data_IF_827432722120
#
_entry.id   IF_827432722120
#
_cell.length_a   1.000
_cell.length_b   1.000
_cell.length_c   1.000
_cell.angle_alpha   90.00
_cell.angle_beta   90.00
_cell.angle_gamma   90.00
#
_symmetry.space_group_name_H-M   'P 1'
#
loop_
_entity.id
_entity.type
_entity.pdbx_description
1 polymer ?
#
# COMPACT_ATOMS: atom_id res chain seq x y z
N UNK A 1 37.48 -4.55 -19.98
CA UNK A 1 36.75 -6.02 -19.78
C UNK A 1 35.19 -5.91 -18.77
N UNK A 2 34.17 -5.76 -19.38
CA UNK A 2 32.82 -5.48 -18.61
C UNK A 2 32.49 -7.19 -18.14
N UNK A 3 32.51 -7.27 -17.15
CA UNK A 3 32.24 -9.02 -16.46
C UNK A 3 30.23 -9.02 -16.87
N UNK A 4 30.47 -9.77 -17.95
CA UNK A 4 28.92 -10.30 -18.30
C UNK A 4 28.15 -11.39 -17.51
N UNK A 5 27.48 -10.85 -16.27
CA UNK A 5 26.78 -11.70 -15.48
C UNK A 5 25.66 -12.51 -16.33
N UNK A 6 26.43 -14.02 -16.77
CA UNK A 6 26.04 -15.26 -17.06
C UNK A 6 24.48 -15.58 -15.90
N UNK A 7 23.54 -15.23 -16.16
CA UNK A 7 22.69 -16.27 -15.59
C UNK A 7 22.53 -17.77 -16.18
N UNK A 8 23.57 -18.09 -15.19
CA UNK A 8 23.09 -19.87 -15.33
C UNK A 8 22.29 -20.63 -14.34
N UNK A 9 21.04 -20.50 -14.72
CA UNK A 9 20.03 -21.20 -13.85
C UNK A 9 20.23 -22.38 -14.93
N UNK A 10 20.06 -23.87 -14.53
CA UNK A 10 19.69 -25.25 -15.29
C UNK A 10 18.62 -25.86 -14.28
N UNK A 11 17.51 -26.16 -14.46
CA UNK A 11 16.13 -26.26 -13.92
C UNK A 11 15.83 -25.85 -12.47
N UNK A 12 15.73 -24.70 -12.02
CA UNK A 12 14.79 -24.31 -10.97
C UNK A 12 13.24 -23.81 -11.43
N UNK A 13 12.58 -23.88 -10.44
CA UNK A 13 11.21 -23.44 -9.95
C UNK A 13 10.81 -21.84 -10.13
N UNK A 14 9.57 -21.35 -10.75
CA UNK A 14 9.28 -20.04 -11.09
C UNK A 14 9.34 -19.31 -10.05
N UNK A 15 10.93 -18.43 -9.90
CA UNK A 15 11.15 -17.55 -8.99
C UNK A 15 11.14 -16.22 -9.52
N UNK A 16 10.70 -15.68 -8.98
CA UNK A 16 10.09 -13.96 -8.93
C UNK A 16 11.51 -13.02 -9.22
N UNK A 17 11.88 -12.79 -10.42
CA UNK A 17 13.06 -11.95 -11.42
C UNK A 17 12.59 -10.66 -11.18
N UNK A 18 12.97 -9.30 -10.76
CA UNK A 18 12.94 -8.01 -10.77
C UNK A 18 13.38 -7.82 -11.68
N UNK A 19 14.29 -8.52 -12.58
CA UNK A 19 15.04 -7.43 -14.02
C UNK A 19 13.98 -8.03 -14.94
N UNK A 20 13.67 -9.24 -14.90
CA UNK A 20 12.33 -10.11 -15.87
C UNK A 20 10.84 -9.14 -15.69
N UNK A 21 10.89 -8.87 -14.75
CA UNK A 21 9.11 -8.26 -14.69
C UNK A 21 9.49 -7.32 -15.08
N UNK A 22 10.25 -6.15 -15.01
CA UNK A 22 10.63 -4.77 -15.10
C UNK A 22 10.76 -4.93 -16.87
N UNK A 23 11.21 -5.85 -17.35
CA UNK A 23 11.93 -5.95 -19.06
C UNK A 23 10.32 -5.85 -19.12
N UNK A 24 9.71 -7.10 -18.84
CA UNK A 24 8.51 -7.76 -19.62
C UNK A 24 7.14 -6.46 -19.41
N UNK A 25 7.34 -5.44 -18.35
CA UNK A 25 6.15 -4.46 -18.06
C UNK A 25 6.64 -2.97 -19.77
N UNK A 26 8.03 -3.12 -20.04
CA UNK A 26 8.15 -2.07 -20.52
C UNK A 26 8.28 -2.01 -21.92
N UNK A 27 8.37 -3.99 -22.20
CA UNK A 27 7.65 -4.31 -23.41
C UNK A 27 6.74 -4.02 -24.12
N UNK A 28 5.38 -3.92 -22.95
CA UNK A 28 4.12 -3.64 -23.15
C UNK A 28 4.13 -2.19 -23.30
N UNK A 29 4.88 -1.53 -22.49
CA UNK A 29 4.36 -0.20 -22.68
C UNK A 29 4.68 0.29 -23.92
N UNK A 30 5.91 -0.22 -24.84
CA UNK A 30 6.29 0.20 -25.76
C UNK A 30 5.68 -0.14 -26.78
N UNK A 31 4.39 -1.69 -26.86
CA UNK A 31 3.88 -2.11 -27.56
C UNK A 31 2.39 -1.12 -28.28
N UNK A 32 2.20 -0.78 -26.48
CA UNK A 32 1.13 0.17 -26.61
C UNK A 32 1.55 2.34 -27.07
N UNK A 33 2.22 2.27 -26.81
CA UNK A 33 3.00 3.50 -26.83
C UNK A 33 3.58 4.16 -28.53
N UNK A 34 3.38 2.71 -29.12
CA UNK A 34 3.66 2.86 -30.60
C UNK A 34 2.72 3.82 -31.82
N UNK A 35 3.17 4.69 -31.99
CA UNK A 35 1.70 5.34 -33.27
C UNK A 35 1.33 3.89 -34.17
N UNK A 36 0.44 3.91 -34.30
CA UNK A 36 0.17 2.73 -35.85
C UNK A 36 1.22 3.83 -37.00
N UNK A 37 1.78 2.68 -38.09
CA UNK A 37 2.34 3.36 -38.85
C UNK A 37 1.14 3.56 -40.50
N UNK A 38 1.60 4.90 -41.05
CA UNK A 38 1.38 5.33 -42.09
C UNK A 38 0.57 3.90 -43.31
N UNK A 39 1.15 2.63 -42.87
CA UNK A 39 0.79 1.58 -44.12
C UNK A 39 -0.48 1.29 -43.66
N UNK A 40 -1.01 0.93 -42.03
CA UNK A 40 -1.93 0.63 -41.71
C UNK A 40 -3.20 1.95 -41.41
N UNK A 41 -3.49 2.94 -41.95
CA UNK A 41 -3.92 3.86 -42.27
C UNK A 41 -5.18 3.83 -43.71
N UNK A 42 -4.11 3.59 -44.69
CA UNK A 42 -5.10 3.23 -46.02
C UNK A 42 -6.17 2.42 -45.60
N UNK A 43 -6.00 1.05 -44.76
CA UNK A 43 -6.76 -0.60 -44.46
C UNK A 43 -7.86 0.32 -43.58
N UNK A 44 -7.97 1.36 -42.87
CA UNK A 44 -8.77 1.98 -41.99
C UNK A 44 -9.97 3.11 -42.52
N UNK A 45 -8.88 3.95 -43.58
CA UNK A 45 -9.78 4.83 -44.27
C UNK A 45 -11.00 4.58 -44.92
N UNK A 46 -11.47 3.60 -45.32
CA UNK A 46 -12.88 3.31 -45.68
C UNK A 46 -14.08 2.92 -44.68
N UNK A 47 -13.91 3.48 -43.69
CA UNK A 47 -14.84 3.26 -42.55
C UNK A 47 -15.24 4.35 -41.69
N UNK A 48 -16.41 5.02 -42.18
CA UNK A 48 -16.70 6.60 -41.56
C UNK A 48 -16.88 6.53 -39.64
N UNK A 49 -15.80 7.72 -38.97
CA UNK A 49 -15.50 7.76 -37.90
C UNK A 49 -15.08 8.88 -37.30
N UNK A 50 -15.38 9.68 -36.75
CA UNK A 50 -14.13 11.47 -36.58
C UNK A 50 -13.08 10.90 -35.84
N UNK A 51 -12.02 10.89 -36.19
CA UNK A 51 -11.04 10.07 -35.66
C UNK A 51 -10.37 10.53 -34.03
N UNK A 52 -10.10 10.33 -32.84
CA UNK A 52 -9.70 10.75 -31.29
C UNK A 52 -8.33 10.39 -31.79
N UNK A 53 -7.61 12.02 -31.71
CA UNK A 53 -6.36 12.02 -31.42
C UNK A 53 -5.75 11.55 -30.25
N UNK A 54 -4.80 9.90 -30.67
CA UNK A 54 -4.39 9.62 -29.83
C UNK A 54 -3.05 10.26 -28.93
N UNK A 55 -2.35 10.93 -30.01
CA UNK A 55 -1.68 11.64 -30.03
C UNK A 55 -1.71 13.17 -29.79
N UNK A 56 -2.97 14.25 -29.18
CA UNK A 56 -3.55 15.33 -28.79
C UNK A 56 -3.36 14.50 -26.84
N UNK A 57 -3.88 13.67 -26.79
CA UNK A 57 -4.08 12.48 -25.47
C UNK A 57 -2.78 12.56 -25.00
N UNK A 58 -1.96 11.75 -25.24
CA UNK A 58 -0.51 11.30 -25.34
C UNK A 58 0.31 12.78 -25.16
N UNK A 59 0.42 13.29 -25.95
CA UNK A 59 1.30 14.52 -26.12
C UNK A 59 0.53 16.14 -25.15
N UNK A 60 -0.55 16.27 -24.90
CA UNK A 60 -1.08 16.83 -23.54
C UNK A 60 -0.50 16.59 -22.59
N UNK A 61 0.56 15.47 -22.16
CA UNK A 61 1.79 14.25 -21.34
C UNK A 61 2.59 14.79 -21.70
N UNK A 62 3.66 15.10 -22.88
CA UNK A 62 5.03 15.31 -22.95
C UNK A 62 6.02 16.02 -22.36
N UNK A 63 5.32 16.10 -20.97
CA UNK A 63 6.31 16.24 -19.61
C UNK A 63 5.85 15.21 -18.25
N UNK A 64 6.76 13.89 -18.20
CA UNK A 64 6.14 13.49 -16.64
C UNK A 64 5.96 12.47 -16.87
N UNK A 65 6.34 11.57 -17.61
CA UNK A 65 6.54 9.29 -17.22
C UNK A 65 5.25 8.97 -16.73
N UNK A 66 4.68 7.83 -17.66
CA UNK A 66 4.21 6.82 -17.15
C UNK A 66 3.56 6.20 -17.59
N UNK A 67 2.55 4.77 -17.38
CA UNK A 67 1.84 4.50 -18.29
C UNK A 67 0.36 4.93 -17.55
N UNK A 68 -0.94 4.52 -18.24
CA UNK A 68 -2.19 4.80 -17.92
C UNK A 68 -2.79 4.18 -16.54
N UNK A 69 -1.59 3.81 -15.40
CA UNK A 69 -2.45 2.89 -14.41
C UNK A 69 -1.72 3.43 -12.82
N UNK A 70 -1.22 4.42 -12.80
CA UNK A 70 -1.29 5.01 -11.50
C UNK A 70 -0.60 6.97 -11.62
N UNK A 71 -1.29 7.41 -10.59
CA UNK A 71 -1.07 8.61 -10.63
C UNK A 71 -0.19 8.71 -9.34
N UNK A 72 1.32 9.29 -9.75
CA UNK A 72 2.26 9.45 -8.73
C UNK A 72 1.91 10.13 -7.40
N UNK A 73 1.62 9.39 -6.39
CA UNK A 73 1.09 9.84 -5.10
C UNK A 73 1.59 9.03 -4.23
N UNK A 74 2.66 10.25 -3.74
CA UNK A 74 3.58 10.35 -2.28
C UNK A 74 2.51 10.04 -0.77
N UNK A 75 3.13 9.52 -0.09
CA UNK A 75 2.44 9.51 1.40
C UNK A 75 3.23 10.70 2.45
N UNK A 76 2.48 12.15 3.15
CA UNK A 76 3.13 12.46 4.09
C UNK A 76 2.04 11.95 5.04
N UNK A 77 2.69 12.22 6.65
CA UNK A 77 2.51 12.02 7.76
C UNK A 77 2.88 13.21 8.65
N UNK A 78 2.18 13.72 9.16
CA UNK A 78 3.05 14.49 10.40
C UNK A 78 2.21 15.12 11.72
N UNK A 79 3.36 14.41 12.73
CA UNK A 79 2.83 14.77 13.93
C UNK A 79 1.34 13.74 14.53
N UNK A 80 1.19 12.61 13.79
CA UNK A 80 0.27 12.02 12.95
C UNK A 80 0.68 11.14 15.18
N UNK A 81 -1.13 11.25 15.38
CA UNK A 81 -1.11 10.71 17.19
C UNK A 81 -2.70 10.07 16.64
N UNK A 82 -2.85 9.19 17.22
CA UNK A 82 -4.52 8.14 17.14
C UNK A 82 -4.49 7.60 18.57
N UNK A 83 -5.79 7.78 18.88
CA UNK A 83 -6.92 7.46 19.89
C UNK A 83 -7.54 6.08 19.68
N UNK A 84 -7.14 5.31 20.62
CA UNK A 84 -8.46 4.16 20.18
C UNK A 84 -8.93 3.62 21.72
N UNK A 85 -10.44 3.07 21.61
CA UNK A 85 -10.78 2.41 22.61
C UNK A 85 -9.95 1.61 23.89
N UNK A 86 -10.00 1.79 24.71
CA UNK A 86 -9.18 1.48 25.57
C UNK A 86 -9.85 -0.68 26.22
N UNK A 87 -9.28 -1.09 25.68
CA UNK A 87 -9.14 -2.51 25.51
C UNK A 87 -10.33 -3.25 26.79
N UNK A 88 -10.47 -2.68 28.16
CA UNK A 88 -11.35 -2.81 28.95
C UNK A 88 -12.49 -2.25 29.01
N UNK A 89 -12.81 -1.71 28.20
CA UNK A 89 -14.42 -0.84 27.67
C UNK A 89 -14.81 -1.69 26.24
N UNK A 90 -14.49 -2.78 25.68
CA UNK A 90 -15.36 -3.73 24.85
C UNK A 90 -16.20 -3.86 25.73
N UNK A 91 -17.51 -3.62 25.65
CA UNK A 91 -18.47 -4.28 26.46
C UNK A 91 -19.05 -5.26 25.47
N UNK A 92 -19.32 -6.33 25.33
CA UNK A 92 -19.97 -7.44 25.07
C UNK A 92 -21.67 -6.68 25.36
N UNK A 93 -22.45 -6.63 24.28
CA UNK A 93 -23.44 -6.31 23.93
C UNK A 93 -24.43 -7.07 24.73
N UNK A 94 -24.73 -6.96 26.20
CA UNK A 94 -25.82 -8.18 27.00
C UNK A 94 -26.94 -7.58 26.60
N UNK A 95 -28.13 -8.27 27.09
CA UNK A 95 -29.21 -8.13 26.30
C UNK A 95 -29.99 -7.27 27.35
N UNK A 96 -28.89 -6.52 28.40
CA UNK A 96 -29.65 -5.40 28.81
C UNK A 96 -28.90 -4.23 28.64
N UNK A 97 -28.25 -4.28 27.23
CA UNK A 97 -27.98 -3.03 26.51
C UNK A 97 -28.89 -2.32 26.01
N UNK A 98 -30.11 -2.52 25.11
CA UNK A 98 -31.19 -1.91 24.61
C UNK A 98 -32.06 -1.30 25.79
N UNK A 99 -31.73 -1.55 26.91
CA UNK A 99 -32.76 -1.15 28.28
C UNK A 99 -32.12 -0.22 28.96
N UNK A 100 -30.65 -0.25 28.60
CA UNK A 100 -30.09 0.99 28.99
C UNK A 100 -29.47 2.30 28.62
N UNK A 101 -29.97 1.82 27.15
CA UNK A 101 -30.50 2.82 25.85
C UNK A 101 -31.29 3.57 25.65
N UNK A 102 -32.27 3.14 26.52
CA UNK A 102 -33.64 3.47 26.52
C UNK A 102 -33.88 4.35 27.59
N UNK A 103 -33.21 4.31 28.89
CA UNK A 103 -33.12 4.85 29.94
C UNK A 103 -32.37 6.01 30.08
N UNK A 104 -31.02 6.09 29.22
CA UNK A 104 -30.58 6.95 28.68
C UNK A 104 -30.79 8.23 27.93
N UNK A 105 -31.73 7.87 27.05
CA UNK A 105 -32.79 8.45 26.12
C UNK A 105 -33.58 9.06 27.07
N UNK A 106 -34.04 8.57 27.96
CA UNK A 106 -35.30 9.33 28.70
C UNK A 106 -34.24 10.28 29.56
N UNK A 107 -33.43 9.96 30.15
CA UNK A 107 -32.48 10.82 30.95
C UNK A 107 -32.04 11.95 29.94
N UNK A 108 -31.46 11.86 28.83
CA UNK A 108 -31.53 13.39 28.23
C UNK A 108 -32.43 14.27 27.88
N UNK A 109 -34.04 13.55 27.56
CA UNK A 109 -35.20 13.70 27.34
C UNK A 109 -35.10 15.28 29.05
N UNK A 110 -34.71 14.70 29.85
CA UNK A 110 -35.37 15.27 31.28
C UNK A 110 -34.39 16.25 31.51
N UNK A 111 -33.12 16.40 31.03
CA UNK A 111 -32.17 17.62 31.00
C UNK A 111 -31.07 16.75 31.50
N UNK A 112 -30.81 15.91 32.55
CA UNK A 112 -29.91 15.24 33.24
C UNK A 112 -28.79 14.65 32.56
N UNK A 113 -28.93 14.88 31.28
CA UNK A 113 -27.38 14.41 30.19
C UNK A 113 -26.07 14.20 30.60
N UNK A 114 -25.79 15.50 31.51
CA UNK A 114 -24.52 15.96 32.22
C UNK A 114 -23.96 14.79 33.28
N UNK A 115 -24.79 14.04 33.91
CA UNK A 115 -24.37 13.05 35.17
C UNK A 115 -23.98 11.96 33.95
N UNK A 116 -24.85 11.48 32.84
CA UNK A 116 -24.26 10.19 32.27
C UNK A 116 -22.83 10.85 31.35
N UNK A 117 -22.63 12.19 31.43
CA UNK A 117 -21.47 12.00 30.53
C UNK A 117 -19.90 11.44 30.74
N UNK A 118 -19.85 10.08 30.81
CA UNK A 118 -18.59 9.29 30.85
C UNK A 118 -17.39 9.85 30.79
N UNK A 119 -16.57 10.20 31.27
CA UNK A 119 -14.95 10.02 30.69
C UNK A 119 -14.88 9.36 29.93
N UNK A 120 -14.29 9.75 28.70
CA UNK A 120 -14.60 8.91 27.22
C UNK A 120 -12.92 8.44 27.95
N UNK A 121 -12.33 7.55 27.98
CA UNK A 121 -11.20 7.04 28.31
C UNK A 121 -10.58 6.50 27.31
N UNK A 122 -9.93 7.44 26.48
CA UNK A 122 -9.46 6.82 25.11
C UNK A 122 -7.74 6.49 25.31
N UNK A 123 -7.18 5.32 24.87
CA UNK A 123 -6.15 5.15 24.73
C UNK A 123 -4.98 5.72 23.96
N UNK A 124 -3.79 6.19 23.46
CA UNK A 124 -2.97 6.78 23.06
C UNK A 124 -2.42 5.93 22.37
N UNK A 125 -2.39 5.44 21.01
CA UNK A 125 -2.40 4.06 20.54
C UNK A 125 -0.89 4.42 19.84
N UNK A 126 -0.87 5.83 19.24
CA UNK A 126 0.37 6.74 18.72
C UNK A 126 0.80 7.88 18.72
N UNK A 127 1.95 8.00 19.10
CA UNK A 127 2.20 9.32 19.64
C UNK A 127 2.88 10.26 18.51
N UNK A 128 2.49 11.07 17.90
CA UNK A 128 3.30 12.19 17.23
C UNK A 128 4.39 11.90 15.76
N UNK A 129 3.77 10.06 15.83
CA UNK A 129 4.64 9.63 14.21
C UNK A 129 4.65 10.94 12.89
N UNK A 130 6.01 10.93 12.21
CA UNK A 130 5.91 11.51 11.34
C UNK A 130 6.89 11.15 10.28
N UNK A 131 6.79 11.39 8.90
CA UNK A 131 7.49 10.76 7.61
C UNK A 131 6.77 10.67 6.38
N UNK A 132 7.38 10.54 5.60
CA UNK A 132 7.26 11.01 3.99
C UNK A 132 7.26 9.68 2.93
N UNK A 133 7.03 9.33 2.10
CA UNK A 133 7.19 8.06 0.81
C UNK A 133 7.16 8.77 0.15
N UNK A 134 7.53 8.73 -0.85
CA UNK A 134 7.13 9.10 -2.11
C UNK A 134 7.71 8.32 -2.94
N UNK A 135 6.91 9.42 -4.39
CA UNK A 135 6.34 7.71 -5.17
C UNK A 135 7.64 6.90 -5.87
N UNK A 136 7.00 5.10 -5.67
CA UNK A 136 9.27 4.31 -6.24
C UNK A 136 9.71 4.37 -4.88
N UNK A 137 9.40 4.27 -4.07
CA UNK A 137 9.59 4.12 -2.61
C UNK A 137 9.29 3.45 -2.13
N UNK A 138 9.59 2.35 -1.02
CA UNK A 138 9.31 1.04 -0.49
C UNK A 138 9.71 1.88 1.40
N UNK A 139 8.77 1.73 2.31
CA UNK A 139 8.84 2.07 3.67
C UNK A 139 8.54 0.58 4.32
N UNK A 140 10.10 0.46 5.36
CA UNK A 140 9.34 -1.18 5.79
C UNK A 140 9.14 -0.30 7.68
N UNK A 141 8.31 -1.05 7.77
CA UNK A 141 7.75 -0.15 9.06
C UNK A 141 7.95 -1.39 10.07
N UNK A 142 8.90 -1.48 11.24
CA UNK A 142 9.58 -2.47 12.10
C UNK A 142 8.65 -2.04 13.18
N UNK A 143 8.43 -3.33 14.02
CA UNK A 143 8.17 -3.02 15.58
C UNK A 143 7.56 -4.33 15.99
N UNK A 144 7.69 -4.60 17.32
CA UNK A 144 7.10 -5.84 18.12
C UNK A 144 5.96 -5.92 18.16
N UNK A 145 5.20 -7.02 17.97
CA UNK A 145 3.74 -7.00 18.20
C UNK A 145 3.13 -6.46 19.62
N UNK A 146 2.45 -5.21 18.94
CA UNK A 146 1.73 -4.30 19.98
C UNK A 146 2.22 -2.93 20.11
N UNK A 147 3.55 -2.98 19.17
CA UNK A 147 4.22 -1.71 18.68
C UNK A 147 3.49 -0.41 18.59
N UNK A 148 1.83 -1.13 17.24
CA UNK A 148 1.23 0.36 17.04
C UNK A 148 1.76 -0.04 15.08
N UNK A 149 2.24 -0.89 14.60
CA UNK A 149 2.68 -0.85 12.98
C UNK A 149 1.64 -0.90 12.33
N UNK A 150 0.65 -2.26 13.04
CA UNK A 150 -0.89 -2.45 12.69
C UNK A 150 -1.64 -1.03 12.38
N UNK A 151 -1.19 -0.23 13.43
CA UNK A 151 -2.20 1.01 14.00
C UNK A 151 -1.86 2.11 12.83
N UNK A 152 -0.57 1.94 12.68
CA UNK A 152 -0.32 3.32 11.71
C UNK A 152 -0.34 2.77 10.35
N UNK A 153 0.01 1.47 9.72
CA UNK A 153 -0.88 1.26 8.37
C UNK A 153 -1.87 1.16 8.36
N UNK A 154 -3.34 0.63 8.93
CA UNK A 154 -4.62 1.11 9.22
C UNK A 154 -4.77 2.80 9.19
N UNK A 155 -3.93 3.35 9.58
CA UNK A 155 -4.63 4.67 10.02
C UNK A 155 -4.03 5.72 7.99
N UNK A 156 -2.41 5.37 7.59
CA UNK A 156 -2.10 5.18 6.31
C UNK A 156 -2.87 5.20 5.19
N UNK A 157 -3.65 4.03 5.82
CA UNK A 157 -4.66 3.49 4.35
C UNK A 157 -5.93 2.96 4.35
N UNK A 158 -6.04 4.70 5.23
CA UNK A 158 -7.40 5.42 5.37
C UNK A 158 -8.48 4.69 6.13
N UNK A 159 -8.36 3.28 6.78
CA UNK A 159 -8.87 2.69 7.82
C UNK A 159 -9.04 3.18 8.87
N UNK A 160 -9.70 4.76 8.92
CA UNK A 160 -9.57 5.78 10.05
C UNK A 160 -10.65 5.56 10.91
N UNK A 161 -12.32 4.91 10.31
CA UNK A 161 -13.60 4.95 11.19
C UNK A 161 -13.35 4.01 12.74
N UNK A 162 -12.55 3.38 12.77
CA UNK A 162 -12.03 2.09 14.20
C UNK A 162 -11.47 3.20 14.99
N UNK A 163 -11.04 4.37 14.80
CA UNK A 163 -10.52 5.21 15.81
C UNK A 163 -11.44 6.32 16.57
N UNK A 164 -11.13 6.61 17.28
CA UNK A 164 -12.02 7.48 18.07
C UNK A 164 -11.72 8.88 17.63
N UNK A 165 -10.26 9.29 17.78
CA UNK A 165 -9.64 10.53 17.13
C UNK A 165 -8.22 10.13 16.64
N UNK A 166 -8.37 11.20 15.70
CA UNK A 166 -6.60 11.01 15.38
C UNK A 166 -5.91 12.58 14.94
N UNK A 167 -5.42 13.03 15.31
CA UNK A 167 -4.54 13.95 15.04
C UNK A 167 -3.77 14.19 14.40
N UNK A 168 -2.83 14.90 14.55
CA UNK A 168 -1.89 15.40 13.08
C UNK A 168 -2.22 15.34 11.84
N UNK A 169 -1.48 15.37 10.52
CA UNK A 169 -2.55 15.26 8.83
C UNK A 169 -1.62 14.27 8.54
N UNK A 170 -2.63 13.72 7.21
CA UNK A 170 -1.96 12.98 6.44
C UNK A 170 -2.46 13.11 5.00
N UNK A 171 -1.46 13.19 4.15
CA UNK A 171 -1.71 13.54 2.56
C UNK A 171 -0.91 12.71 1.39
N UNK A 172 -2.17 12.79 0.95
CA UNK A 172 -1.85 11.60 -0.08
C UNK A 172 -1.69 11.99 -1.67
N UNK A 173 -0.10 12.89 -1.77
CA UNK A 173 -0.50 13.65 -3.22
C UNK A 173 -0.72 15.00 -2.67
N UNK A 174 -1.70 15.54 -2.16
CA UNK A 174 -2.26 16.74 -1.96
C UNK A 174 -3.54 16.20 -1.91
N UNK A 175 -3.93 15.05 -1.51
CA UNK A 175 -5.75 14.94 -1.44
C UNK A 175 -5.66 14.29 0.21
N UNK A 176 -6.42 14.86 1.18
CA UNK A 176 -6.46 14.84 2.34
C UNK A 176 -7.61 13.53 2.66
N UNK A 177 -7.31 12.64 3.71
CA UNK A 177 -8.53 11.60 4.11
C UNK A 177 -9.82 11.13 3.42
N UNK A 178 -10.10 12.62 3.84
CA UNK A 178 -11.91 12.96 3.87
C UNK A 178 -11.70 12.83 1.96
N UNK A 179 -11.33 13.17 1.26
CA UNK A 179 -11.38 13.12 -0.39
C UNK A 179 -10.90 11.99 -0.61
N UNK A 180 -9.89 11.14 0.48
CA UNK A 180 -9.70 9.90 -0.17
C UNK A 180 -11.07 9.21 0.37
N UNK A 181 -11.37 9.10 1.78
CA UNK A 181 -12.22 8.43 1.80
C UNK A 181 -13.66 8.23 0.44
N UNK A 182 -14.33 9.54 0.88
CA UNK A 182 -15.34 10.15 -0.47
C UNK A 182 -15.27 9.44 -1.58
N UNK A 183 -14.08 10.27 -2.61
CA UNK A 183 -13.93 10.01 -4.17
C UNK A 183 -12.77 9.37 -4.15
N UNK A 184 -11.97 9.36 -3.70
CA UNK A 184 -10.54 8.32 -4.67
C UNK A 184 -10.06 7.38 -3.83
N UNK A 185 -11.42 6.78 -2.79
CA UNK A 185 -10.71 5.35 -2.46
C UNK A 185 -9.88 4.49 -3.11
N UNK A 186 -10.13 4.28 -4.24
CA UNK A 186 -9.37 3.51 -5.19
C UNK A 186 -8.03 3.73 -5.78
N UNK A 187 -7.61 4.92 -5.05
CA UNK A 187 -6.20 5.50 -4.91
C UNK A 187 -4.84 5.03 -3.84
N UNK A 188 -5.54 4.88 -2.57
CA UNK A 188 -5.47 3.95 -1.70
C UNK A 188 -6.15 2.57 -1.55
N UNK A 189 -4.87 1.72 -1.78
CA UNK A 189 -5.44 0.06 -1.06
C UNK A 189 -4.77 -0.14 0.22
N UNK A 190 -5.62 -0.86 1.03
CA UNK A 190 -4.69 -1.41 2.17
C UNK A 190 -5.39 -3.25 2.19
N UNK A 191 -3.97 -4.04 2.65
CA UNK A 191 -4.19 -5.10 2.30
C UNK A 191 -3.93 -5.75 4.00
N UNK A 192 -4.66 -6.60 4.72
CA UNK A 192 -4.49 -6.54 5.61
C UNK A 192 -3.68 -7.88 6.27
N UNK A 193 -3.17 -8.64 7.14
CA UNK A 193 -2.66 -9.71 7.28
C UNK A 193 -2.99 -10.96 7.09
N UNK A 194 -4.26 -11.24 7.11
CA UNK A 194 -5.26 -12.35 6.23
C UNK A 194 -5.76 -11.88 4.74
N UNK A 195 -5.17 -12.61 3.57
CA UNK A 195 -5.24 -12.72 2.54
C UNK A 195 -6.71 -13.11 2.68
N UNK A 196 -8.04 -12.82 1.68
CA UNK A 196 -9.23 -12.70 1.90
C UNK A 196 -9.64 -12.78 0.64
N UNK A 197 -9.20 -14.24 -0.48
CA UNK A 197 -9.88 -14.43 -1.59
C UNK A 197 -10.90 -15.35 -1.75
N UNK A 198 -11.71 -15.32 -2.48
CA UNK A 198 -12.98 -16.89 -2.90
C UNK A 198 -11.70 -17.81 -3.03
N UNK A 199 -12.28 -19.10 -2.62
CA UNK A 199 -11.62 -20.03 -2.29
C UNK A 199 -12.02 -21.48 -3.69
N UNK A 200 -13.31 -21.16 -4.19
CA UNK A 200 -13.14 -22.18 -5.21
C UNK A 200 -12.85 -21.28 -6.61
N UNK A 201 -12.23 -20.20 -6.22
CA UNK A 201 -11.93 -19.34 -7.81
C UNK A 201 -10.92 -19.95 -8.07
N UNK A 202 -10.67 -20.23 -9.39
CA UNK A 202 -8.79 -20.28 -10.27
C UNK A 202 -8.51 -18.66 -9.95
N UNK A 203 -7.14 -18.53 -9.95
CA UNK A 203 -6.11 -17.64 -9.86
C UNK A 203 -6.83 -16.46 -10.58
N UNK A 204 -6.56 -17.22 -12.20
CA UNK A 204 -7.29 -16.39 -13.37
C UNK A 204 -8.97 -15.82 -13.06
N UNK A 205 -9.77 -16.27 -12.72
CA UNK A 205 -11.06 -16.28 -12.66
C UNK A 205 -10.69 -15.07 -11.13
N UNK A 206 -9.90 -14.78 -10.63
CA UNK A 206 -9.92 -14.10 -9.32
C UNK A 206 -9.07 -12.26 -10.16
N UNK A 207 -8.10 -12.65 -10.31
CA UNK A 207 -7.39 -11.51 -11.36
C UNK A 207 -8.48 -10.93 -12.18
N UNK A 208 -8.97 -11.66 -12.99
CA UNK A 208 -10.03 -11.43 -14.14
C UNK A 208 -11.09 -10.31 -13.88
N UNK A 209 -11.72 -11.01 -12.96
CA UNK A 209 -12.98 -9.93 -11.96
C UNK A 209 -12.36 -8.91 -11.30
N UNK A 210 -10.49 -9.01 -11.00
CA UNK A 210 -10.52 -7.25 -10.45
C UNK A 210 -10.20 -6.81 -11.45
N UNK A 211 -9.30 -7.45 -12.70
CA UNK A 211 -9.46 -6.08 -13.44
C UNK A 211 -10.40 -5.79 -14.16
N UNK A 212 -11.45 -6.50 -15.00
CA UNK A 212 -13.52 -6.22 -14.84
C UNK A 212 -14.01 -5.13 -14.62
N UNK A 213 -13.66 -4.88 -13.00
CA UNK A 213 -14.12 -4.34 -12.08
C UNK A 213 -13.85 -2.88 -12.41
N UNK A 214 -12.38 -2.57 -13.05
CA UNK A 214 -11.59 -1.65 -12.58
C UNK A 214 -10.85 -1.00 -14.16
N UNK A 215 -11.41 -1.53 -15.16
CA UNK A 215 -11.36 -1.59 -16.65
C UNK A 215 -12.28 0.20 -17.02
N UNK A 216 -11.23 0.57 -17.19
CA UNK A 216 -11.72 2.27 -18.21
C UNK A 216 -12.77 1.78 -18.78
N UNK A 217 -13.70 2.31 -19.31
CA UNK A 217 -15.10 2.11 -20.49
C UNK A 217 -14.17 1.68 -21.52
N UNK A 218 -15.34 0.85 -22.10
CA UNK A 218 -15.42 0.40 -23.27
C UNK A 218 -15.30 1.87 -24.61
N UNK A 219 -15.30 2.93 -24.60
CA UNK A 219 -15.26 4.29 -25.37
C UNK A 219 -13.77 4.51 -25.02
N UNK A 220 -12.77 4.48 -24.20
CA UNK A 220 -11.08 4.72 -23.98
C UNK A 220 -10.61 3.28 -24.51
N UNK A 221 -10.73 2.12 -24.64
CA UNK A 221 -10.30 0.96 -25.32
C UNK A 221 -10.92 0.39 -26.87
N UNK A 222 -10.21 0.40 -27.81
CA UNK A 222 -10.88 0.01 -28.92
C UNK A 222 -10.75 -1.49 -28.64
N UNK A 223 -9.92 -2.06 -28.30
CA UNK A 223 -9.82 -3.64 -27.72
C UNK A 223 -10.00 -3.95 -27.07
N UNK A 224 -11.01 -4.41 -25.91
CA UNK A 224 -11.33 -4.31 -24.55
C UNK A 224 -10.44 -6.05 -24.30
N UNK A 225 -10.76 -6.72 -24.95
CA UNK A 225 -10.45 -8.03 -24.41
C UNK A 225 -9.34 -8.50 -24.64
N UNK A 226 -8.00 -8.14 -26.21
CA UNK A 226 -7.10 -8.01 -26.44
C UNK A 226 -5.99 -7.35 -24.76
N UNK A 227 -7.03 -6.13 -24.52
CA UNK A 227 -6.22 -5.39 -23.26
C UNK A 227 -6.50 -6.62 -22.01
N UNK A 228 -7.86 -6.73 -21.61
CA UNK A 228 -7.69 -7.90 -20.66
C UNK A 228 -6.76 -8.70 -20.58
N UNK A 229 -6.44 -9.42 -21.55
CA UNK A 229 -6.04 -10.55 -21.72
C UNK A 229 -4.53 -10.28 -21.60
N UNK A 230 -3.81 -9.33 -22.60
CA UNK A 230 -2.43 -8.79 -22.39
C UNK A 230 -2.13 -8.24 -20.76
N UNK A 231 -3.49 -7.68 -20.55
CA UNK A 231 -2.66 -7.39 -18.94
C UNK A 231 -2.81 -8.16 -17.66
N UNK A 232 -4.02 -9.51 -17.70
CA UNK A 232 -3.79 -10.82 -17.27
C UNK A 232 -2.50 -11.23 -17.67
N UNK A 233 -2.01 -11.65 -18.82
CA UNK A 233 -0.98 -12.33 -18.81
C UNK A 233 0.49 -11.99 -18.12
N UNK A 234 0.37 -10.27 -18.75
CA UNK A 234 1.39 -9.66 -17.78
C UNK A 234 1.47 -9.79 -16.29
N UNK A 235 0.28 -10.01 -15.58
CA UNK A 235 0.53 -9.91 -14.38
C UNK A 235 0.99 -11.50 -13.47
N UNK A 236 0.18 -12.33 -14.79
CA UNK A 236 0.48 -13.76 -14.24
C UNK A 236 2.46 -14.09 -14.42
N UNK A 237 2.68 -13.40 -15.32
CA UNK A 237 4.38 -13.86 -15.61
C UNK A 237 5.32 -12.90 -14.93
N UNK A 238 4.76 -11.37 -14.20
CA UNK A 238 5.62 -10.50 -13.39
C UNK A 238 5.48 -11.50 -11.94
N UNK A 239 4.79 -11.90 -11.85
CA UNK A 239 4.62 -13.06 -10.23
C UNK A 239 4.92 -14.04 -10.32
N UNK A 240 4.96 -15.16 -11.39
CA UNK A 240 5.38 -16.35 -11.49
C UNK A 240 4.36 -17.23 -11.36
N UNK A 241 3.33 -16.55 -11.67
CA UNK A 241 1.53 -17.37 -11.40
C UNK A 241 0.80 -17.76 -12.45
N UNK A 242 1.50 -18.23 -13.73
CA UNK A 242 1.80 -18.79 -14.98
C UNK A 242 1.44 -19.89 -14.58
N UNK A 243 2.02 -20.65 -14.05
CA UNK A 243 1.90 -21.89 -13.91
C UNK A 243 0.75 -22.07 -12.62
N UNK A 244 0.13 -21.79 -12.33
CA UNK A 244 -1.01 -22.05 -10.97
C UNK A 244 -2.06 -20.83 -11.11
N UNK A 245 -2.10 -20.28 -12.86
CA UNK A 245 -2.99 -19.57 -13.26
C UNK A 245 -4.56 -20.51 -13.24
N UNK A 246 -4.72 -22.11 -13.71
CA UNK A 246 -5.95 -22.36 -13.35
C UNK A 246 -6.21 -22.92 -12.22
N UNK A 247 -5.51 -22.66 -10.95
CA UNK A 247 -5.54 -23.47 -10.01
C UNK A 247 -6.53 -22.79 -9.31
N UNK A 248 -7.21 -23.68 -8.29
CA UNK A 248 -7.76 -22.52 -6.92
C UNK A 248 -7.32 -21.60 -6.36
N UNK A 249 -7.69 -20.87 -5.91
CA UNK A 249 -6.81 -20.03 -4.56
C UNK A 249 -6.91 -20.85 -3.29
N UNK A 250 -7.81 -21.60 -2.92
CA UNK A 250 -8.04 -22.16 -1.60
C UNK A 250 -7.79 -21.18 -0.07
N UNK A 251 -8.05 -21.66 0.80
CA UNK A 251 -8.12 -21.44 2.30
C UNK A 251 -7.29 -22.56 2.94
N UNK A 252 -7.59 -22.25 4.48
CA UNK A 252 -7.14 -22.93 4.94
C UNK A 252 -7.78 -24.31 5.19
N UNK A 253 -9.26 -24.30 4.60
CA UNK A 253 -9.94 -25.83 4.63
C UNK A 253 -9.83 -26.60 3.51
N UNK A 254 -9.88 -25.59 2.17
CA UNK A 254 -9.01 -26.08 0.89
C UNK A 254 -8.33 -26.13 0.68
N UNK A 255 -7.88 -26.99 -0.34
CA UNK A 255 -6.14 -26.90 -0.84
C UNK A 255 -6.34 -26.32 -1.96
N UNK A 256 -5.34 -25.33 -1.78
CA UNK A 256 -5.41 -24.53 -3.77
C UNK A 256 -3.62 -24.17 -3.45
N UNK A 257 -3.69 -23.30 -4.05
CA UNK A 257 -2.23 -22.51 -4.24
C UNK A 257 -1.50 -22.68 -2.72
N UNK A 258 -0.13 -22.50 -2.96
CA UNK A 258 0.83 -22.28 -2.05
C UNK A 258 0.30 -21.21 -1.29
N UNK A 259 1.02 -21.23 0.04
CA UNK A 259 1.02 -19.36 0.67
C UNK A 259 1.78 -18.42 0.18
N UNK A 260 2.88 -18.66 -0.43
CA UNK A 260 3.40 -17.77 -1.42
C UNK A 260 2.73 -17.44 -2.61
N UNK A 261 2.39 -18.23 -3.39
CA UNK A 261 1.56 -18.31 -4.39
C UNK A 261 0.26 -17.04 -4.01
N UNK A 262 -0.49 -17.64 -3.29
CA UNK A 262 -1.86 -16.65 -2.90
C UNK A 262 -1.42 -15.32 -2.44
N UNK A 263 -0.24 -15.14 -1.58
CA UNK A 263 0.25 -13.72 -1.23
C UNK A 263 0.61 -12.82 -2.70
N UNK A 264 0.90 -13.55 -3.78
CA UNK A 264 1.16 -13.42 -4.97
C UNK A 264 0.29 -12.64 -5.97
N UNK A 265 -0.86 -13.86 -5.78
CA UNK A 265 -2.28 -13.63 -5.85
C UNK A 265 -2.80 -11.96 -5.63
N UNK A 266 -2.56 -11.84 -4.34
CA UNK A 266 -2.90 -10.35 -3.40
C UNK A 266 -2.31 -9.02 -4.23
N UNK A 267 -0.75 -9.41 -4.29
CA UNK A 267 -0.62 -8.24 -5.24
C UNK A 267 -1.01 -8.20 -6.60
N UNK A 268 -1.36 -9.19 -7.35
CA UNK A 268 -1.40 -9.18 -8.86
C UNK A 268 -3.53 -8.31 -8.55
N UNK A 269 -3.70 -8.67 -7.52
CA UNK A 269 -5.13 -7.85 -7.35
C UNK A 269 -5.58 -6.58 -7.46
N UNK A 270 -3.96 -6.32 -6.32
CA UNK A 270 -3.89 -5.09 -6.07
C UNK A 270 -3.84 -4.15 -6.60
N UNK A 271 -2.61 -4.70 -7.77
CA UNK A 271 -2.13 -3.94 -8.76
C UNK A 271 -3.42 -3.84 -10.05
N UNK A 272 -4.08 -4.74 -10.19
CA UNK A 272 -5.56 -4.83 -11.06
C UNK A 272 -6.38 -3.59 -10.73
N UNK A 273 -6.49 -3.38 -9.00
CA UNK A 273 -7.24 -2.24 -8.39
C UNK A 273 -6.68 -0.68 -8.86
N UNK A 274 -5.46 -0.51 -9.34
CA UNK A 274 -5.02 0.92 -10.02
C UNK A 274 -4.70 1.64 -8.96
N UNK A 275 -4.56 1.08 -7.75
CA UNK A 275 -4.18 2.19 -6.55
C UNK A 275 -2.43 2.62 -6.75
N UNK A 276 -2.36 3.64 -6.10
CA UNK A 276 -1.19 4.27 -5.94
C UNK A 276 -0.50 4.43 -5.26
N UNK A 277 -0.89 4.34 -3.49
CA UNK A 277 -0.41 3.97 -2.48
C UNK A 277 -0.81 2.26 -2.07
N UNK A 278 0.10 1.88 -2.07
CA UNK A 278 0.04 0.30 -1.31
C UNK A 278 0.40 0.06 -0.08
N UNK A 279 -0.49 -0.55 0.99
CA UNK A 279 -0.07 -0.65 2.32
C UNK A 279 -0.49 -2.25 2.82
N UNK A 280 0.49 -3.42 3.10
CA UNK A 280 0.87 -4.05 3.34
C UNK A 280 1.45 -4.37 4.96
N UNK A 281 -0.30 -5.15 5.93
CA UNK A 281 -0.09 -4.86 6.65
C UNK A 281 0.63 -7.03 7.55
N UNK A 282 1.41 -7.21 7.99
CA UNK A 282 1.62 -8.16 8.67
C UNK A 282 1.76 -9.21 7.40
N UNK A 283 2.88 -8.73 6.05
CA UNK A 283 2.97 -9.46 4.82
C UNK A 283 3.23 -10.61 4.31
N UNK A 284 4.40 -11.29 5.76
CA UNK A 284 5.31 -12.31 5.07
C UNK A 284 4.87 -13.57 6.22
N UNK A 285 4.18 -13.34 6.89
CA UNK A 285 3.51 -14.14 7.76
C UNK A 285 2.78 -16.07 7.28
N UNK A 286 3.47 -16.64 8.16
CA UNK A 286 2.92 -17.99 7.83
C UNK A 286 4.26 -18.31 5.97
N UNK A 287 4.57 -17.28 5.68
CA UNK A 287 5.75 -18.34 4.55
C UNK A 287 7.02 -18.11 4.74
N UNK A 288 7.86 -19.63 4.09
CA UNK A 288 8.81 -19.51 4.37
C UNK A 288 9.84 -18.73 3.88
N UNK A 289 11.41 -18.84 4.03
CA UNK A 289 12.46 -17.54 3.63
C UNK A 289 12.44 -17.39 2.52
N UNK A 290 12.25 -18.28 1.74
CA UNK A 290 12.27 -18.57 0.19
C UNK A 290 11.03 -17.39 -0.52
N UNK A 291 10.16 -17.84 0.26
CA UNK A 291 8.38 -17.66 -0.44
C UNK A 291 8.31 -15.71 0.19
N UNK A 292 8.91 -15.93 1.10
CA UNK A 292 9.01 -14.28 1.83
C UNK A 292 9.75 -13.43 0.92
N UNK A 293 11.08 -14.14 0.44
CA UNK A 293 11.66 -12.79 -0.16
C UNK A 293 11.48 -12.42 -1.48
N UNK A 294 10.46 -13.78 -1.99
CA UNK A 294 10.06 -13.62 -3.77
C UNK A 294 8.65 -12.67 -3.65
N UNK A 295 7.74 -12.93 -2.01
CA UNK A 295 7.01 -11.94 -2.03
C UNK A 295 7.13 -10.54 -1.89
N UNK A 296 8.41 -10.17 -1.37
CA UNK A 296 8.97 -8.83 -1.08
C UNK A 296 9.54 -8.41 -2.32
N UNK A 297 10.38 -9.07 -3.05
CA UNK A 297 10.51 -8.65 -4.53
C UNK A 297 9.00 -8.90 -5.29
N UNK A 298 8.07 -9.10 -5.63
CA UNK A 298 7.00 -8.85 -5.98
C UNK A 298 6.75 -7.65 -5.91
N UNK A 299 7.06 -6.82 -4.40
CA UNK A 299 6.36 -5.35 -4.08
C UNK A 299 7.22 -4.64 -4.73
N UNK A 300 8.62 -5.16 -4.41
CA UNK A 300 9.68 -3.83 -5.36
C UNK A 300 9.55 -3.92 -6.47
N UNK A 301 9.04 -5.24 -7.34
CA UNK A 301 8.96 -5.25 -8.41
C UNK A 301 7.46 -3.95 -8.96
N UNK A 302 6.48 -4.26 -8.55
CA UNK A 302 5.46 -3.12 -8.38
C UNK A 302 5.56 -1.80 -7.96
N UNK A 303 6.68 -1.21 -7.26
CA UNK A 303 7.17 -0.44 -6.22
C UNK A 303 7.90 0.71 -7.48
N UNK A 304 8.71 0.10 -8.20
CA UNK A 304 9.62 0.67 -9.37
C UNK A 304 9.02 0.63 -10.43
N UNK A 305 8.18 -0.56 -11.49
CA UNK A 305 7.40 -0.50 -12.22
C UNK A 305 6.30 0.68 -12.45
N UNK A 306 5.69 0.83 -11.13
CA UNK A 306 4.60 1.25 -11.53
C UNK A 306 4.33 2.80 -10.65
N UNK A 307 5.77 2.87 -10.60
CA UNK A 307 6.17 4.27 -9.32
C UNK A 307 5.02 4.25 -8.55
N UNK A 308 4.68 3.86 -7.47
CA UNK A 308 3.84 3.88 -6.45
C UNK A 308 4.52 3.79 -5.28
N UNK A 309 3.60 4.32 -4.15
CA UNK A 309 4.62 4.70 -2.60
C UNK A 309 3.68 3.34 -2.01
N UNK A 310 4.53 2.47 -1.34
CA UNK A 310 4.34 1.12 -1.04
C UNK A 310 5.47 0.84 0.93
N UNK A 311 4.29 0.99 1.44
CA UNK A 311 4.58 0.33 2.86
C UNK A 311 4.15 -0.98 3.33
N UNK A 312 5.16 -1.20 4.22
CA UNK A 312 5.23 -2.88 4.41
C UNK A 312 5.20 -2.61 5.90
N UNK A 313 4.32 -3.58 6.42
CA UNK A 313 4.67 -4.54 7.92
C UNK A 313 5.45 -5.40 8.05
N UNK A 314 6.27 -5.67 8.52
CA UNK A 314 7.29 -7.19 8.34
C UNK A 314 7.45 -7.19 9.68
N UNK A 315 7.38 -8.48 10.77
CA UNK A 315 7.59 -8.90 11.72
C UNK A 315 8.88 -8.78 12.32
N UNK A 316 9.41 -10.02 10.96
CA UNK A 316 10.87 -10.45 10.66
C UNK A 316 11.23 -10.21 9.67
N UNK A 317 12.06 -10.01 9.38
CA UNK A 317 12.76 -9.70 8.01
C UNK A 317 13.95 -10.25 7.93
N UNK A 318 14.33 -11.54 7.28
CA UNK A 318 16.20 -11.37 6.36
C UNK A 318 16.58 -10.11 5.83
N UNK A 319 17.97 -10.33 5.93
CA UNK A 319 18.82 -9.24 5.77
C UNK A 319 18.54 -8.88 4.10
N UNK A 320 18.64 -10.09 3.05
CA UNK A 320 18.05 -10.20 1.97
C UNK A 320 16.61 -9.41 1.30
N UNK A 321 15.96 -9.19 3.00
CA UNK A 321 14.44 -8.86 2.41
C UNK A 321 14.69 -7.14 2.86
N UNK A 322 15.46 -7.03 4.38
CA UNK A 322 15.96 -5.71 4.52
C UNK A 322 16.27 -4.96 3.12
N UNK A 323 17.22 -5.52 2.41
CA UNK A 323 17.85 -4.83 1.67
C UNK A 323 17.10 -4.09 0.41
N UNK A 324 16.26 -4.46 -0.21
CA UNK A 324 14.69 -4.50 -0.76
C UNK A 324 14.30 -3.17 -0.46
N UNK A 325 14.59 -2.49 1.16
CA UNK A 325 13.58 -1.74 1.09
C UNK A 325 14.38 -0.20 0.94
N UNK A 326 14.03 1.03 0.61
CA UNK A 326 14.49 2.20 0.63
C UNK A 326 14.38 3.06 2.13
N UNK A 327 13.61 3.21 2.52
CA UNK A 327 13.19 3.79 4.15
C UNK A 327 12.93 2.64 5.09
N UNK A 328 13.19 3.21 6.14
CA UNK A 328 12.86 2.07 7.12
C UNK A 328 12.22 2.91 8.34
N UNK A 329 10.80 2.63 9.21
CA UNK A 329 10.29 3.23 10.35
C UNK A 329 10.45 1.79 11.99
N UNK A 330 11.41 2.49 12.61
CA UNK A 330 11.01 1.66 14.05
C UNK A 330 10.18 2.34 14.64
N UNK A 331 9.63 1.37 15.32
CA UNK A 331 7.93 1.84 16.20
C UNK A 331 7.74 0.76 17.23
N UNK A 332 7.83 1.40 18.71
CA UNK A 332 7.85 1.07 19.92
C UNK A 332 6.45 1.09 20.65
N UNK A 333 6.22 0.72 21.29
CA UNK A 333 4.94 1.29 22.35
C UNK A 333 4.00 2.62 21.76
N UNK A 334 3.69 2.78 20.45
CA UNK A 334 3.46 3.46 19.69
C UNK A 334 4.00 5.42 19.52
N UNK A 335 5.32 5.03 19.85
CA UNK A 335 6.68 6.21 19.42
C UNK A 335 7.46 5.48 18.66
N UNK A 336 7.39 6.51 17.67
CA UNK A 336 9.04 6.46 17.28
C UNK A 336 10.32 7.15 17.35
N UNK A 337 10.86 5.44 17.01
CA UNK A 337 12.07 5.45 17.64
C UNK A 337 13.39 6.08 16.30
N UNK A 338 13.05 5.84 15.11
CA UNK A 338 13.43 6.34 13.63
C UNK A 338 12.93 5.85 12.96
N UNK A 339 13.05 7.27 12.08
CA UNK A 339 12.38 6.64 10.27
C UNK A 339 13.54 7.66 9.73
N UNK A 340 13.65 7.37 8.44
CA UNK A 340 14.73 7.26 7.32
C UNK A 340 15.20 6.81 6.34
N UNK A 341 16.25 6.64 5.80
CA UNK A 341 17.25 5.54 4.47
C UNK A 341 17.27 4.00 5.71
N UNK A 342 16.88 2.98 5.00
CA UNK A 342 17.46 2.05 5.88
C UNK A 342 18.75 1.59 6.17
N UNK A 343 19.76 1.80 4.83
CA UNK A 343 21.18 1.95 5.38
C UNK A 343 21.77 2.75 6.48
N UNK A 344 21.19 3.72 7.05
CA UNK A 344 21.68 4.75 8.12
C UNK A 344 20.96 4.30 9.47
N UNK A 345 20.14 3.29 9.20
CA UNK A 345 19.28 2.87 10.81
C UNK A 345 20.28 2.09 12.17
N UNK A 346 21.14 1.25 11.13
CA UNK A 346 22.09 0.74 12.53
C UNK A 346 23.16 1.77 12.68
N UNK A 347 23.46 2.60 12.07
CA UNK A 347 24.31 3.40 12.50
C UNK A 347 24.00 4.78 13.59
N UNK A 348 22.85 5.01 13.57
CA UNK A 348 21.74 5.71 14.29
C UNK A 348 21.83 5.07 15.46
N UNK A 349 21.31 3.70 15.56
CA UNK A 349 21.35 3.27 16.94
C UNK A 349 22.88 2.97 17.70
N UNK A 350 23.72 2.64 16.98
CA UNK A 350 25.13 2.57 17.46
C UNK A 350 25.97 4.45 18.47
N UNK A 351 25.33 5.28 17.38
CA UNK A 351 25.31 6.61 17.82
C UNK A 351 24.86 6.46 19.42
N UNK A 352 23.97 5.77 19.27
CA UNK A 352 23.10 6.18 21.02
C UNK A 352 23.64 4.95 21.67
N UNK A 353 24.55 4.26 21.31
CA UNK A 353 25.45 3.16 22.39
C UNK A 353 25.00 2.09 22.15
N UNK A 354 23.88 1.61 21.26
CA UNK A 354 23.91 0.08 20.70
C UNK A 354 24.33 -0.55 19.84
N UNK A 355 25.08 -1.77 20.46
CA UNK A 355 26.08 -3.00 19.49
C UNK A 355 24.99 -3.06 18.62
N UNK A 356 25.43 -3.52 17.48
CA UNK A 356 24.60 -5.03 16.30
C UNK A 356 25.61 -6.44 16.41
N UNK A 357 24.82 -6.95 16.73
CA UNK A 357 25.90 -8.17 17.13
C UNK A 357 25.76 -8.59 15.63
N UNK A 358 26.64 -9.08 15.26
CA UNK A 358 27.53 -9.55 14.01
C UNK A 358 26.89 -10.76 13.26
N UNK A 359 26.44 -11.61 13.81
CA UNK A 359 25.33 -12.93 13.38
C UNK A 359 23.80 -12.61 13.32
N UNK A 360 23.21 -10.97 14.05
CA UNK A 360 21.85 -10.60 13.77
C UNK A 360 21.89 -10.01 12.57
N UNK A 361 20.06 -10.09 12.05
CA UNK A 361 19.97 -9.06 10.87
C UNK A 361 19.87 -8.35 11.10
N UNK A 362 19.74 -7.14 10.73
CA UNK A 362 19.48 -5.89 10.98
C UNK A 362 17.79 -5.55 11.02
N UNK A 363 17.24 -6.44 11.00
CA UNK A 363 15.60 -5.88 11.33
C UNK A 363 15.31 -6.52 12.51
N UNK A 364 16.43 -8.05 13.37
CA UNK A 364 16.15 -8.39 14.09
C UNK A 364 16.77 -7.15 15.69
N UNK A 365 18.10 -6.86 15.19
CA UNK A 365 18.54 -6.03 15.66
C UNK A 365 17.31 -4.71 15.99
N UNK A 366 17.35 -3.43 15.03
CA UNK A 366 16.06 -2.56 14.89
C UNK A 366 15.30 -2.64 15.85
N UNK A 367 14.50 -3.90 15.89
CA UNK A 367 13.01 -4.31 16.53
C UNK A 367 13.66 -4.43 18.11
N UNK A 368 14.85 -5.13 18.42
CA UNK A 368 15.45 -5.50 19.76
C UNK A 368 15.56 -4.53 20.05
N UNK A 369 16.25 -3.25 20.07
CA UNK A 369 16.90 -2.17 20.33
C UNK A 369 16.13 -1.19 21.85
N UNK A 370 15.30 -1.68 22.36
CA UNK A 370 14.34 -1.13 23.30
C UNK A 370 13.93 -2.80 24.37
N UNK A 371 14.33 -3.90 23.92
CA UNK A 371 14.96 -4.69 24.64
C UNK A 371 16.03 -4.69 25.64
N UNK A 372 16.50 -4.60 26.89
CA UNK A 372 16.84 -4.90 28.20
C UNK A 372 17.63 -5.97 27.72
N UNK A 373 17.47 -7.04 27.65
CA UNK A 373 17.94 -8.22 27.57
C UNK A 373 18.38 -8.76 25.92
N UNK A 374 18.13 -8.28 25.00
CA UNK A 374 18.55 -8.72 23.85
C UNK A 374 19.40 -7.64 23.16
N UNK A 375 19.14 -6.29 23.44
CA UNK A 375 20.30 -5.32 23.27
C UNK A 375 21.45 -5.49 23.88
N UNK A 376 22.58 -5.13 23.24
CA UNK A 376 24.16 -5.11 23.41
C UNK A 376 25.16 -3.19 23.75
N UNK A 377 25.02 -3.14 24.85
CA UNK A 377 25.26 -1.56 25.10
C UNK A 377 27.23 -1.59 24.91
N UNK A 378 27.19 -0.28 24.15
CA UNK A 378 28.81 -0.67 23.84
C UNK A 378 29.33 -0.13 25.19
N UNK A 379 30.66 -0.91 25.26
CA UNK A 379 31.30 -0.26 26.52
C UNK A 379 31.66 1.25 26.57
N UNK A 380 31.57 2.15 28.08
CA UNK A 380 31.14 3.71 28.22
C UNK A 380 30.19 4.18 27.58
N UNK A 381 29.30 3.76 27.20
CA UNK A 381 27.63 4.39 26.82
C UNK A 381 27.00 3.78 28.12
N UNK A 382 26.85 3.53 28.74
CA UNK A 382 25.75 2.64 30.04
C UNK A 382 25.25 3.57 30.65
N UNK A 383 25.57 4.86 31.05
CA UNK A 383 25.01 5.61 31.54
C UNK A 383 23.77 6.61 30.64
N UNK A 384 24.12 6.52 29.27
CA UNK A 384 24.06 7.12 28.56
C UNK A 384 23.15 6.62 27.54
N UNK A 385 22.97 5.33 26.91
CA UNK A 385 22.03 4.72 26.56
C UNK A 385 20.38 4.50 26.61
N UNK A 386 19.39 5.04 25.72
CA UNK A 386 18.00 5.05 26.27
C UNK A 386 17.41 3.83 26.85
N UNK A 387 16.59 3.97 27.92
CA UNK A 387 16.11 2.16 28.57
C UNK A 387 14.60 1.81 27.94
N UNK A 388 14.03 3.09 27.58
CA UNK A 388 12.76 2.98 27.97
C UNK A 388 12.42 3.87 26.32
N UNK A 389 11.28 3.31 25.25
CA UNK A 389 10.81 3.35 24.06
C UNK A 389 10.30 5.32 24.23
N UNK A 390 10.18 5.63 25.51
CA UNK A 390 10.05 7.09 25.71
C UNK A 390 11.29 7.75 26.13
N UNK A 391 11.96 7.25 26.03
CA UNK A 391 13.80 7.98 25.98
C UNK A 391 14.16 7.88 24.67
N UNK A 392 13.93 6.72 24.20
CA UNK A 392 14.89 6.61 22.77
C UNK A 392 13.52 7.78 22.00
N UNK A 393 12.12 8.12 22.26
CA UNK A 393 11.50 8.92 21.11
C UNK A 393 11.85 10.56 21.58
N UNK A 394 12.56 10.99 22.63
CA UNK A 394 13.14 11.49 23.46
C UNK A 394 14.62 11.95 22.73
N UNK A 395 15.24 10.90 22.09
CA UNK A 395 16.41 11.04 21.65
C UNK A 395 16.16 11.61 19.90
N UNK A 396 15.34 10.45 19.68
CA UNK A 396 14.94 10.93 17.99
C UNK A 396 14.49 12.12 18.01
N UNK A 397 13.44 12.67 18.67
CA UNK A 397 13.39 14.35 18.77
C UNK A 397 14.39 15.05 18.89
N UNK A 398 15.14 15.08 19.54
CA UNK A 398 16.73 15.72 19.56
C UNK A 398 17.71 15.79 18.35
N UNK A 399 17.27 14.48 17.37
CA UNK A 399 18.15 14.20 16.62
C UNK A 399 18.36 14.62 15.42
N UNK A 400 19.99 15.16 14.75
CA UNK A 400 20.02 15.79 13.33
C UNK A 400 19.01 14.98 12.67
N UNK A 401 18.39 13.69 12.47
CA UNK A 401 18.19 12.96 11.48
C UNK A 401 16.42 13.27 11.67
N UNK A 402 16.19 13.45 12.86
CA UNK A 402 14.27 13.60 12.66
C UNK A 402 14.18 15.35 12.19
N UNK A 403 15.25 16.12 12.77
CA UNK A 403 15.24 17.55 12.11
C UNK A 403 15.65 17.66 10.14
N UNK A 404 15.99 16.74 9.51
CA UNK A 404 16.53 16.26 8.32
C UNK A 404 14.67 15.79 7.35
N UNK A 405 13.78 14.90 8.61
CA UNK A 405 13.16 13.78 8.11
C UNK A 405 11.84 15.34 7.85
N UNK A 406 12.06 16.19 8.99
CA UNK A 406 10.91 17.46 9.17
C UNK A 406 11.14 18.20 7.92
N UNK A 407 12.26 18.99 7.55
CA UNK A 407 12.83 19.20 6.49
C UNK A 407 12.60 18.85 5.10
N UNK A 408 12.40 17.28 5.28
CA UNK A 408 11.87 16.90 3.93
C UNK A 408 10.57 16.98 3.62
N UNK A 409 9.71 16.59 4.68
CA UNK A 409 8.08 16.42 5.12
C UNK A 409 7.98 17.64 4.49
N UNK A 410 8.08 19.36 5.53
CA UNK A 410 8.31 20.46 4.40
C UNK A 410 8.27 20.75 3.33
N UNK A 411 9.37 20.08 2.96
CA UNK A 411 10.07 20.35 1.44
C UNK A 411 8.95 19.81 0.45
N UNK A 412 8.24 18.22 0.81
CA UNK A 412 7.50 17.28 0.14
C UNK A 412 6.10 18.20 0.31
N UNK A 413 5.45 18.59 1.20
CA UNK A 413 4.18 19.96 1.48
C UNK A 413 4.24 20.66 0.56
N UNK A 414 5.00 21.45 0.32
CA UNK A 414 5.43 22.43 -0.60
C UNK A 414 5.60 21.99 -1.95
N UNK A 415 6.45 21.41 -2.37
CA UNK A 415 6.21 20.41 -3.44
C UNK A 415 4.82 20.41 -4.25
N UNK A 416 3.92 19.89 -3.46
CA UNK A 416 2.51 19.32 -3.83
C UNK A 416 1.52 20.06 -3.67
N UNK A 417 2.29 21.82 -3.16
CA UNK A 417 1.17 22.77 -3.39
C UNK A 417 1.65 23.81 -4.74
N UNK A 418 3.34 23.76 -5.11
CA UNK A 418 3.50 24.46 -6.28
C UNK A 418 3.41 23.59 -7.48
N UNK A 419 3.54 22.55 -7.44
CA UNK A 419 3.34 21.87 -8.45
C UNK A 419 1.51 20.68 -8.56
N UNK A 420 0.94 22.04 -7.51
CA UNK A 420 -0.17 21.73 -7.44
C UNK A 420 -1.16 20.10 -7.91
N UNK A 421 -0.19 19.37 -7.27
CA UNK A 421 -0.45 17.77 -7.89
C UNK A 421 -1.80 17.10 -7.32
N UNK A 422 -2.27 17.82 -6.40
CA UNK A 422 -3.80 17.19 -5.69
C UNK A 422 -4.59 17.67 -7.03
N UNK A 423 -5.00 19.16 -8.01
CA UNK A 423 -5.69 19.29 -8.87
C UNK A 423 -5.21 18.23 -10.06
N UNK A 424 -4.02 17.98 -10.35
CA UNK A 424 -3.23 17.07 -11.40
C UNK A 424 -4.54 15.60 -10.99
N UNK A 425 -4.45 15.09 -9.59
CA UNK A 425 -4.35 13.74 -9.24
C UNK A 425 -6.65 13.84 -9.55
N UNK A 426 -6.92 14.81 -8.95
CA UNK A 426 -7.94 15.07 -9.09
C UNK A 426 -8.61 14.69 -10.59
N UNK A 427 -7.59 15.40 -11.34
CA UNK A 427 -8.46 15.49 -12.81
C UNK A 427 -8.39 14.03 -13.67
N UNK A 428 -6.75 13.35 -13.22
CA UNK A 428 -6.88 12.77 -13.69
C UNK A 428 -7.53 11.46 -13.35
N UNK A 429 -7.84 11.19 -12.03
CA UNK A 429 -9.33 10.20 -11.57
C UNK A 429 -10.35 10.20 -11.71
N UNK A 430 -10.66 11.95 -12.27
CA UNK A 430 -12.27 12.45 -12.66
C UNK A 430 -12.45 12.17 -13.98
N UNK A 431 -11.86 12.18 -14.83
CA UNK A 431 -11.57 11.79 -16.21
C UNK A 431 -11.33 10.24 -16.37
N UNK A 432 -10.75 9.70 -15.85
CA UNK A 432 -10.78 8.27 -15.88
C UNK A 432 -11.84 7.46 -15.13
N UNK A 433 -12.94 7.84 -14.65
CA UNK A 433 -14.15 7.87 -14.10
C UNK A 433 -15.43 8.35 -15.31
N UNK A 434 -15.37 9.22 -16.00
CA UNK A 434 -15.99 9.91 -16.16
C UNK A 434 -16.21 9.20 -17.67
N UNK A 435 -14.89 8.49 -18.20
CA UNK A 435 -14.72 9.03 -20.08
C UNK A 435 -15.41 9.93 -20.66
N UNK A 436 -14.63 10.98 -21.23
CA UNK A 436 -14.83 12.32 -21.82
C UNK A 436 -16.35 12.64 -21.88
N UNK A 437 -16.85 12.93 -20.84
CA UNK A 437 -18.62 13.90 -20.85
C UNK A 437 -19.27 13.15 -20.57
N UNK A 438 -19.69 12.24 -20.74
CA UNK A 438 -21.19 11.58 -20.60
C UNK A 438 -21.16 9.64 -19.60
N UNK A 439 -20.53 9.74 -18.60
CA UNK A 439 -20.92 8.69 -17.90
C UNK A 439 -22.10 9.20 -16.77
N UNK A 440 -22.96 7.85 -16.91
CA UNK A 440 -23.99 7.82 -15.70
C UNK A 440 -23.05 7.93 -14.10
N UNK A 441 -21.71 8.03 -13.89
CA UNK A 441 -21.51 7.73 -12.52
C UNK A 441 -20.61 9.39 -12.24
N UNK A 442 -21.49 9.76 -11.16
CA UNK A 442 -21.32 10.68 -10.24
C UNK A 442 -19.90 11.56 -10.29
N UNK A 443 -19.70 12.65 -9.87
CA UNK A 443 -18.45 12.67 -9.44
C UNK A 443 -18.02 12.36 -8.14
N UNK A 444 -19.15 12.39 -7.35
CA UNK A 444 -18.41 12.43 -6.17
C UNK A 444 -18.48 11.00 -5.49
N UNK A 445 -18.79 9.80 -6.80
CA UNK A 445 -18.84 8.17 -6.62
C UNK A 445 -17.28 8.13 -6.01
N UNK A 446 -16.62 7.37 -5.43
CA UNK A 446 -15.82 6.42 -5.40
C UNK A 446 -15.70 5.62 -6.00
N UNK A 447 -16.79 5.07 -6.67
CA UNK A 447 -16.42 3.76 -7.99
C UNK A 447 -15.77 3.84 -9.46
N UNK A 448 -15.29 3.34 -9.59
CA UNK A 448 -14.56 3.37 -11.20
C UNK A 448 -15.80 3.24 -12.79
N UNK A 449 -16.58 2.15 -11.80
CA UNK A 449 -17.65 1.31 -12.44
C UNK A 449 -19.26 1.23 -12.15
N UNK A 450 -20.02 1.39 -13.08
CA UNK A 450 -21.75 1.89 -12.11
C UNK A 450 -22.06 0.44 -11.71
N UNK A 451 -23.00 1.07 -10.82
CA UNK A 451 -23.44 -0.44 -10.07
C UNK A 451 -23.85 -1.42 -10.83
N UNK A 452 -24.72 -1.12 -11.95
CA UNK A 452 -25.09 -2.23 -12.89
C UNK A 452 -24.00 -3.44 -13.25
N UNK A 453 -23.22 -2.38 -13.61
CA UNK A 453 -22.09 -3.24 -14.14
C UNK A 453 -20.96 -3.85 -12.98
N UNK A 454 -20.99 -3.25 -11.63
CA UNK A 454 -20.30 -4.13 -10.70
C UNK A 454 -21.35 -4.93 -10.37
N UNK A 455 -22.45 -4.62 -10.54
CA UNK A 455 -23.79 -6.10 -10.19
C UNK A 455 -23.84 -7.26 -11.31
N UNK A 456 -23.37 -6.92 -12.27
CA UNK A 456 -22.89 -7.64 -13.83
C UNK A 456 -21.66 -8.47 -13.51
N UNK A 457 -20.96 -8.25 -12.93
CA UNK A 457 -19.58 -8.93 -12.63
C UNK A 457 -19.48 -9.54 -11.59
N UNK A 458 -20.03 -8.89 -10.66
CA UNK A 458 -20.72 -10.04 -9.21
C UNK A 458 -21.25 -11.37 -9.57
N UNK A 459 -22.43 -11.05 -10.32
CA UNK A 459 -23.26 -12.20 -10.64
C UNK A 459 -22.35 -13.26 -11.90
N UNK A 460 -21.49 -12.50 -12.69
CA UNK A 460 -21.11 -13.76 -13.26
C UNK A 460 -19.52 -14.48 -12.59
N UNK A 461 -19.33 -13.50 -11.15
CA UNK A 461 -18.44 -14.47 -10.44
C UNK A 461 -19.16 -15.08 -9.87
N UNK A 462 -20.07 -15.05 -8.86
CA UNK A 462 -20.86 -15.76 -8.53
C UNK A 462 -21.65 -17.41 -8.67
N UNK A 463 -21.56 -16.84 -10.19
CA UNK A 463 -21.99 -18.07 -10.87
C UNK A 463 -20.91 -18.88 -11.60
N UNK A 464 -20.07 -18.60 -11.31
CA UNK A 464 -18.63 -18.93 -11.60
C UNK A 464 -18.08 -19.96 -10.45
N UNK A 465 -18.65 -19.74 -9.50
CA UNK A 465 -17.76 -20.23 -7.80
C UNK A 465 -18.92 -21.79 -7.71
#
# INVERSE_FOLDING_TARGET
>A
MAAQEKDISFGEPLHVSVSRGTERFQSIQRTYSKPLTLGEEEEMVAGKGSAFDLTTWLTGRQQQQGPPFATRIGLVFNELSVYGDNVSDRHIETVATPLWKLLKSAAHGFGIGKLFKKEESYRLLLNKVSGVVEDGEMLLVLGRPGAGCSTLLRVLGNRRSTYRRIDGSVSYGGLTPEEVAKSYRGQVAYNAEEDLHHPTLTVRKTLEFAIECKMPSQRMLKDRDGYRKEFMDTLLDMYGLAGCADTIVGNAFLRGVSGGERKRVSIAEQVASGASVDIWDGSTRGLDSSSALDYVRSLRITTDVLRKSTVVSIYQASENIYELFDKVMVVDEGKQLYFGPASEAVAYFERLGIQKPLRQTTADFLTGVTQLHERRVIPGFEDRVPKTAADFERAWFASKQQQAVMRQVAAFERQIQEDERGHEIREFVDQTKMGAQKSKLRRKSPYTSTITYQFAQLFKREASI
#
